data_IF_299332875705
#
_entry.id   IF_299332875705
#
_cell.length_a   1.000
_cell.length_b   1.000
_cell.length_c   1.000
_cell.angle_alpha   90.00
_cell.angle_beta   90.00
_cell.angle_gamma   90.00
#
_symmetry.space_group_name_H-M   'P 1'
#
loop_
_entity.id
_entity.type
_entity.pdbx_description
1 polymer ?
#
# COMPACT_ATOMS: atom_id res chain seq x y z
N UNK A 1 -50.22 -5.55 3.59
CA UNK A 1 -48.80 -5.58 3.32
C UNK A 1 -48.21 -4.21 2.53
N UNK A 2 -47.46 -4.13 3.95
CA UNK A 2 -46.55 -2.52 3.48
C UNK A 2 -45.24 -2.83 2.31
N UNK A 3 -46.02 -1.79 1.80
CA UNK A 3 -44.86 -1.59 0.46
C UNK A 3 -43.45 -1.35 0.62
N UNK A 4 -42.52 -2.11 0.66
CA UNK A 4 -41.11 -2.13 0.58
C UNK A 4 -40.86 -1.12 0.04
N UNK A 5 -40.46 0.09 0.28
CA UNK A 5 -39.79 1.37 -0.77
C UNK A 5 -38.54 1.26 -0.99
N UNK A 6 -38.20 1.81 -2.37
CA UNK A 6 -37.03 1.46 -3.09
C UNK A 6 -35.61 1.86 -1.84
N UNK A 7 -35.89 2.85 -1.59
CA UNK A 7 -35.20 3.29 -0.61
C UNK A 7 -34.85 2.27 0.85
N UNK A 8 -35.47 1.69 1.47
CA UNK A 8 -35.56 0.66 2.38
C UNK A 8 -34.86 -0.39 1.71
N UNK A 9 -34.84 -0.91 0.80
CA UNK A 9 -33.96 -1.61 0.47
C UNK A 9 -32.28 -1.63 -0.10
N UNK A 10 -32.41 -0.47 -0.64
CA UNK A 10 -30.96 0.02 -0.56
C UNK A 10 -30.40 0.59 0.91
N UNK A 11 -31.18 0.34 1.83
CA UNK A 11 -30.60 0.65 2.92
C UNK A 11 -30.17 -0.92 3.67
N UNK A 12 -30.61 -1.91 2.90
CA UNK A 12 -30.77 -2.97 3.73
C UNK A 12 -29.49 -3.91 3.10
N UNK A 13 -29.33 -3.53 1.76
CA UNK A 13 -28.34 -3.50 0.77
C UNK A 13 -27.29 -3.15 1.31
N UNK A 14 -27.02 -1.63 1.47
CA UNK A 14 -25.92 -1.21 1.82
C UNK A 14 -25.78 -1.49 3.50
N UNK A 15 -26.39 -1.71 4.14
CA UNK A 15 -26.24 -2.51 5.81
C UNK A 15 -24.86 -3.90 5.45
N UNK A 16 -25.49 -4.74 4.34
CA UNK A 16 -25.08 -6.06 4.17
C UNK A 16 -23.89 -6.07 3.62
N UNK A 17 -23.46 -5.06 2.36
CA UNK A 17 -22.38 -4.55 2.14
C UNK A 17 -21.59 -4.29 2.81
N UNK A 18 -21.61 -3.55 4.16
CA UNK A 18 -20.91 -2.64 4.93
C UNK A 18 -20.28 -3.70 5.43
N UNK A 19 -20.43 -4.93 6.46
CA UNK A 19 -19.55 -5.96 6.78
C UNK A 19 -18.41 -6.32 6.52
N UNK A 20 -18.68 -6.43 4.71
CA UNK A 20 -16.92 -7.58 4.15
C UNK A 20 -16.16 -5.77 4.27
N UNK A 21 -16.71 -4.85 3.96
CA UNK A 21 -16.16 -3.53 3.71
C UNK A 21 -15.24 -3.43 4.86
N UNK A 22 -15.85 -3.06 6.05
CA UNK A 22 -15.15 -3.00 7.55
C UNK A 22 -14.28 -4.33 7.53
N UNK A 23 -14.80 -5.22 7.52
CA UNK A 23 -13.63 -6.69 7.85
C UNK A 23 -12.15 -5.88 6.92
N UNK A 24 -12.44 -5.99 5.53
CA UNK A 24 -11.24 -5.16 4.90
C UNK A 24 -10.76 -4.04 5.03
N UNK A 25 -11.55 -3.29 5.20
CA UNK A 25 -10.38 -2.00 6.57
C UNK A 25 -10.06 -2.35 7.97
N UNK A 26 -10.60 -3.36 8.53
CA UNK A 26 -9.90 -3.68 9.86
C UNK A 26 -8.30 -3.92 9.16
N UNK A 27 -8.34 -5.22 8.26
CA UNK A 27 -7.08 -5.50 7.93
C UNK A 27 -6.24 -4.36 7.39
N UNK A 28 -6.53 -3.47 6.77
CA UNK A 28 -5.68 -2.49 6.08
C UNK A 28 -4.80 -1.52 7.11
N UNK A 29 -6.37 -1.41 8.18
CA UNK A 29 -5.77 -0.77 9.46
C UNK A 29 -4.80 -0.81 10.25
N UNK A 30 -4.25 -2.27 9.87
CA UNK A 30 -2.99 -3.04 10.83
C UNK A 30 -1.65 -2.39 9.98
N UNK A 31 -1.94 -2.30 8.63
CA UNK A 31 -0.65 -1.99 8.19
C UNK A 31 -0.68 -0.46 7.58
N UNK A 32 -1.30 0.20 8.70
CA UNK A 32 -0.97 1.72 8.09
C UNK A 32 0.32 2.12 9.20
N UNK A 33 1.18 3.36 8.48
CA UNK A 33 1.52 4.05 9.36
C UNK A 33 1.19 4.59 10.60
N UNK A 34 1.95 5.00 11.55
CA UNK A 34 1.92 5.68 13.02
C UNK A 34 1.92 7.03 12.77
N UNK A 35 2.16 7.60 12.06
CA UNK A 35 1.60 9.53 11.80
C UNK A 35 0.18 9.34 11.35
N UNK A 36 0.05 8.37 10.39
CA UNK A 36 -1.76 7.80 9.66
C UNK A 36 -2.66 7.35 10.77
N UNK A 37 -2.08 6.91 12.28
CA UNK A 37 -2.87 6.12 13.16
C UNK A 37 -4.28 6.67 13.13
N UNK A 38 -4.06 8.32 14.01
CA UNK A 38 -5.12 8.83 14.18
C UNK A 38 -6.01 9.20 13.16
N UNK A 39 -5.46 9.59 12.04
CA UNK A 39 -6.46 9.64 10.85
C UNK A 39 -7.50 8.24 10.23
N UNK A 40 -6.92 7.42 10.43
CA UNK A 40 -7.32 5.85 10.21
C UNK A 40 -8.43 5.52 11.53
N UNK A 41 -8.07 5.61 12.20
CA UNK A 41 -9.04 5.10 13.82
C UNK A 41 -10.49 6.24 13.72
N UNK A 42 -10.20 7.67 13.66
CA UNK A 42 -11.15 8.42 13.05
C UNK A 42 -11.89 7.73 11.69
N UNK A 43 -11.72 7.60 11.11
CA UNK A 43 -11.93 7.29 10.07
C UNK A 43 -12.65 5.83 10.17
N UNK A 44 -12.15 5.25 10.35
CA UNK A 44 -13.60 3.91 11.25
C UNK A 44 -14.04 4.07 11.72
N UNK A 45 -13.83 5.07 12.93
CA UNK A 45 -14.87 4.85 14.28
C UNK A 45 -16.31 5.86 13.58
N UNK A 46 -15.90 6.53 12.49
CA UNK A 46 -17.30 7.45 11.96
C UNK A 46 -18.17 6.38 10.89
N UNK A 47 -17.26 5.62 10.33
CA UNK A 47 -17.95 4.54 9.83
C UNK A 47 -18.89 3.74 10.56
N UNK A 48 -18.17 2.80 11.49
CA UNK A 48 -19.12 2.01 12.17
C UNK A 48 -20.00 2.97 13.04
N UNK A 49 -20.10 4.38 13.38
CA UNK A 49 -21.06 4.97 14.03
C UNK A 49 -22.33 5.42 12.85
N UNK A 50 -21.71 5.61 11.58
CA UNK A 50 -22.27 5.57 10.57
C UNK A 50 -23.64 4.23 10.06
N UNK A 51 -23.02 3.41 10.50
CA UNK A 51 -23.41 2.19 9.98
C UNK A 51 -24.24 1.52 11.39
N UNK A 52 -24.09 1.71 12.40
CA UNK A 52 -24.94 1.93 13.47
C UNK A 52 -26.15 2.39 13.53
N UNK A 53 -26.18 3.84 13.42
CA UNK A 53 -27.16 4.84 13.01
C UNK A 53 -28.03 4.32 11.26
N UNK A 54 -27.25 3.43 10.53
CA UNK A 54 -28.05 3.08 9.12
C UNK A 54 -29.15 1.61 9.90
N UNK A 55 -28.47 1.04 10.70
CA UNK A 55 -29.27 -0.30 11.54
C UNK A 55 -30.36 0.29 12.25
N UNK A 56 -30.11 1.10 12.65
CA UNK A 56 -31.25 2.23 13.54
C UNK A 56 -32.29 2.74 12.80
N UNK A 57 -32.27 3.00 11.54
CA UNK A 57 -32.84 3.80 10.36
C UNK A 57 -33.47 2.56 9.96
N UNK A 58 -33.40 1.43 9.96
CA UNK A 58 -33.79 0.42 9.06
C UNK A 58 -34.94 0.00 10.26
N UNK A 59 -34.37 -0.19 11.41
CA UNK A 59 -35.50 -0.65 12.40
C UNK A 59 -36.54 -0.05 12.34
N UNK A 60 -36.00 1.50 12.70
CA UNK A 60 -36.85 2.83 12.86
C UNK A 60 -38.56 2.65 11.49
N UNK A 61 -37.50 2.36 10.16
CA UNK A 61 -38.93 2.20 9.27
C UNK A 61 -39.22 0.79 9.06
N UNK A 62 -39.25 -0.21 9.73
CA UNK A 62 -39.32 -1.20 9.76
C UNK A 62 -40.87 -0.97 10.78
N UNK A 63 -40.37 -0.40 12.39
CA UNK A 63 -41.59 0.01 12.87
C UNK A 63 -42.79 1.00 12.90
N UNK A 64 -42.73 1.77 11.78
CA UNK A 64 -43.20 2.63 11.10
C UNK A 64 -43.00 4.64 11.54
N UNK A 65 -42.01 4.05 12.46
CA UNK A 65 -41.20 5.25 12.55
C UNK A 65 -40.42 5.96 11.78
N UNK A 66 -41.01 6.27 10.59
CA UNK A 66 -40.31 6.66 9.30
C UNK A 66 -39.69 7.94 9.30
N UNK A 67 -39.97 9.29 10.29
CA UNK A 67 -39.21 10.39 9.55
C UNK A 67 -37.96 9.97 10.79
N UNK A 68 -38.12 9.43 11.80
CA UNK A 68 -36.78 9.06 12.58
C UNK A 68 -35.63 7.93 11.79
N UNK A 69 -36.47 7.65 11.20
CA UNK A 69 -35.31 6.59 10.12
C UNK A 69 -34.65 7.55 9.33
N UNK A 70 -35.27 8.41 8.75
CA UNK A 70 -34.87 8.99 7.60
C UNK A 70 -33.73 9.98 8.18
N UNK A 71 -33.98 11.17 9.11
CA UNK A 71 -33.11 11.62 10.67
C UNK A 71 -31.67 10.91 10.48
N UNK A 72 -32.10 9.44 10.89
CA UNK A 72 -30.94 9.06 11.21
C UNK A 72 -30.22 8.51 10.23
N UNK A 73 -30.77 8.35 8.96
CA UNK A 73 -29.89 7.71 7.44
C UNK A 73 -29.13 9.19 7.01
N UNK A 74 -29.93 10.42 7.19
CA UNK A 74 -29.19 11.82 6.77
C UNK A 74 -28.26 12.42 8.02
N UNK A 75 -27.98 11.75 9.32
CA UNK A 75 -26.83 11.98 10.36
C UNK A 75 -25.88 11.21 9.84
N UNK A 76 -25.77 9.89 9.38
CA UNK A 76 -25.22 8.77 9.31
C UNK A 76 -24.35 9.35 7.50
N UNK A 77 -25.64 9.45 6.67
CA UNK A 77 -24.88 10.20 5.40
C UNK A 77 -23.52 11.91 6.18
N UNK A 78 -23.74 12.39 6.54
CA UNK A 78 -22.73 13.38 7.16
C UNK A 78 -21.87 12.98 7.68
N UNK A 79 -21.82 12.07 8.30
CA UNK A 79 -20.66 11.15 9.15
C UNK A 79 -19.71 10.34 7.87
N UNK A 80 -20.34 9.94 7.07
CA UNK A 80 -20.04 9.05 5.98
C UNK A 80 -19.37 10.18 4.77
N UNK A 81 -19.81 11.36 4.76
CA UNK A 81 -18.73 12.17 4.07
C UNK A 81 -17.76 12.86 4.40
N UNK A 82 -17.67 12.93 5.99
CA UNK A 82 -16.48 13.06 7.09
C UNK A 82 -15.82 11.91 6.48
N UNK A 83 -15.89 10.83 7.09
CA UNK A 83 -15.52 9.78 7.00
C UNK A 83 -14.65 9.68 5.71
N UNK A 84 -14.99 9.97 4.19
CA UNK A 84 -14.85 9.74 2.93
C UNK A 84 -13.44 10.66 2.72
N UNK A 85 -13.58 11.83 2.90
CA UNK A 85 -12.42 12.93 3.39
C UNK A 85 -11.35 12.42 3.37
N UNK A 86 -10.85 11.76 5.73
CA UNK A 86 -10.53 11.41 5.73
C UNK A 86 -9.91 9.93 5.17
N UNK A 87 -11.21 9.35 4.45
CA UNK A 87 -10.20 7.97 3.57
C UNK A 87 -9.17 8.82 2.50
N UNK A 88 -9.36 9.72 2.02
CA UNK A 88 -8.65 10.30 1.04
C UNK A 88 -7.54 11.16 1.50
N UNK A 89 -7.59 11.69 2.81
CA UNK A 89 -5.98 11.72 3.25
C UNK A 89 -5.03 10.87 3.58
N UNK A 90 -5.94 9.62 4.01
CA UNK A 90 -5.07 7.97 3.90
C UNK A 90 -4.28 8.07 2.78
N UNK A 91 -5.15 8.24 1.72
CA UNK A 91 -4.70 7.64 0.08
C UNK A 91 -3.66 8.59 -0.18
N UNK A 92 -4.00 9.89 -0.11
CA UNK A 92 -3.32 11.02 -0.95
C UNK A 92 -2.31 11.29 -0.06
N UNK A 93 -2.07 11.43 1.17
CA UNK A 93 -0.67 12.61 2.44
C UNK A 93 -0.36 10.93 2.62
N UNK A 94 -1.10 10.37 2.99
CA UNK A 94 -0.26 9.50 3.95
C UNK A 94 0.35 7.87 2.81
N UNK A 95 -0.80 7.76 1.72
CA UNK A 95 0.13 6.98 0.82
C UNK A 95 -0.59 5.50 1.42
N UNK A 96 -1.45 5.00 2.05
CA UNK A 96 -2.11 3.80 2.86
C UNK A 96 -2.55 3.36 1.69
N UNK A 97 -2.15 2.12 1.34
CA UNK A 97 -2.58 1.46 0.17
C UNK A 97 -2.34 1.40 -1.35
N UNK A 98 -1.39 2.43 -1.41
CA UNK A 98 -0.72 2.62 -2.97
C UNK A 98 0.48 2.34 -2.83
N UNK A 99 1.17 1.49 -4.07
CA UNK A 99 2.58 1.57 -4.01
C UNK A 99 3.63 2.90 -3.77
N UNK A 100 4.47 2.59 -3.02
CA UNK A 100 5.50 3.81 -2.81
C UNK A 100 6.36 3.31 -3.29
N UNK A 101 7.18 2.57 -4.26
CA UNK A 101 7.74 2.47 -5.04
C UNK A 101 7.93 3.83 -5.82
N UNK A 102 9.47 4.46 -5.73
CA UNK A 102 9.48 5.66 -6.84
C UNK A 102 10.08 4.66 -8.17
N UNK A 103 8.92 4.80 -9.18
CA UNK A 103 9.55 4.89 -10.45
C UNK A 103 10.89 5.47 -10.04
N UNK A 104 11.94 4.68 -10.09
CA UNK A 104 13.22 6.17 -10.60
C UNK A 104 13.12 6.50 -11.84
N UNK A 105 13.00 7.81 -12.70
CA UNK A 105 13.34 8.02 -13.66
C UNK A 105 14.56 7.80 -13.89
N UNK A 106 14.89 6.50 -13.83
CA UNK A 106 16.38 6.09 -14.06
C UNK A 106 17.04 6.22 -15.06
N UNK A 107 18.18 6.29 -14.48
CA UNK A 107 19.44 7.00 -16.33
C UNK A 107 18.61 5.75 -17.37
N UNK A 108 18.54 6.76 -18.73
CA UNK A 108 18.25 6.53 -19.51
C UNK A 108 19.52 5.87 -19.92
N UNK A 109 20.51 6.82 -19.92
CA UNK A 109 21.83 6.36 -20.22
C UNK A 109 22.89 5.62 -18.71
N UNK A 110 23.67 4.90 -19.67
CA UNK A 110 24.83 3.88 -18.56
C UNK A 110 25.13 5.08 -17.26
N UNK A 111 25.30 4.97 -15.81
CA UNK A 111 25.69 5.84 -15.02
C UNK A 111 26.60 4.85 -14.00
N UNK A 112 27.90 5.40 -13.81
CA UNK A 112 28.73 4.44 -12.52
C UNK A 112 28.14 4.62 -11.41
N UNK A 113 27.95 3.89 -10.39
CA UNK A 113 27.48 4.49 -9.07
C UNK A 113 28.22 3.75 -8.01
N UNK A 114 29.15 2.86 -8.64
CA UNK A 114 30.25 2.26 -7.26
C UNK A 114 31.44 1.71 -8.24
N UNK A 115 32.22 1.52 -7.60
CA UNK A 115 33.54 0.73 -7.91
C UNK A 115 32.90 -0.49 -7.31
N UNK A 116 33.53 -1.52 -8.37
CA UNK A 116 33.12 -3.03 -8.29
C UNK A 116 33.37 -3.82 -7.16
N UNK A 117 35.14 -2.94 -6.69
CA UNK A 117 35.41 -4.11 -4.78
C UNK A 117 34.62 -3.73 -4.29
N UNK A 118 33.99 -2.27 -3.94
CA UNK A 118 32.90 -1.66 -3.03
C UNK A 118 31.51 -3.05 -2.81
N UNK A 119 31.50 -3.79 -3.62
CA UNK A 119 30.23 -4.26 -3.05
C UNK A 119 30.91 -6.03 -3.15
N UNK A 120 31.27 -6.28 -2.14
CA UNK A 120 31.36 -7.81 -1.50
C UNK A 120 29.91 -8.92 -2.04
N UNK A 121 30.54 -10.05 -2.41
CA UNK A 121 29.48 -11.17 -2.00
C UNK A 121 28.75 -11.38 -1.43
N UNK A 122 27.35 -11.25 -1.42
CA UNK A 122 26.65 -11.74 -0.53
C UNK A 122 26.14 -10.49 0.70
N UNK A 123 26.72 -9.13 0.29
CA UNK A 123 26.20 -7.75 1.17
C UNK A 123 25.58 -7.43 0.08
N UNK A 124 24.31 -6.47 1.05
CA UNK A 124 23.12 -5.44 0.37
C UNK A 124 24.27 -4.13 0.17
N UNK A 125 24.01 -3.67 -0.75
CA UNK A 125 24.41 -2.00 -0.98
C UNK A 125 23.23 -1.17 -1.39
N UNK A 126 23.27 -0.03 -0.68
CA UNK A 126 22.24 0.98 -1.38
C UNK A 126 22.53 2.59 -1.77
N UNK A 127 22.77 2.69 -3.21
CA UNK A 127 23.33 3.66 -4.01
C UNK A 127 21.84 4.48 -4.00
N UNK A 128 22.51 6.40 -4.54
CA UNK A 128 21.74 7.03 -5.05
C UNK A 128 21.91 7.09 -6.40
N UNK A 129 20.60 7.06 -7.03
CA UNK A 129 20.40 7.06 -8.88
C UNK A 129 20.06 8.24 -9.36
N UNK A 130 20.51 9.57 -8.97
CA UNK A 130 19.13 10.95 -9.30
C UNK A 130 18.53 10.92 -8.38
N UNK A 131 18.50 10.89 -7.10
CA UNK A 131 17.96 11.03 -6.15
C UNK A 131 16.78 9.74 -6.12
N UNK A 132 17.24 8.38 -6.73
CA UNK A 132 16.42 7.44 -6.57
C UNK A 132 17.47 6.36 -5.75
N UNK A 133 16.68 5.89 -4.58
CA UNK A 133 17.48 4.84 -3.90
C UNK A 133 17.78 2.95 -5.00
N UNK A 134 18.70 2.70 -5.11
CA UNK A 134 18.72 1.50 -5.47
C UNK A 134 19.22 0.38 -4.90
N UNK A 135 19.08 -0.35 -4.46
CA UNK A 135 19.54 -1.67 -3.67
C UNK A 135 20.26 -2.72 -4.71
N UNK A 136 21.75 -2.98 -4.48
CA UNK A 136 23.11 -3.48 -5.27
C UNK A 136 22.96 -4.93 -4.27
N UNK A 137 23.36 -5.93 -5.12
CA UNK A 137 23.67 -6.88 -4.28
C UNK A 137 24.32 -7.86 -5.27
N UNK A 138 25.57 -8.53 -5.02
CA UNK A 138 26.17 -9.74 -5.52
C UNK A 138 25.80 -11.07 -4.92
N UNK A 139 25.52 -11.70 -5.94
CA UNK A 139 25.20 -13.16 -5.85
C UNK A 139 25.67 -14.13 -6.91
N UNK A 140 26.73 -15.18 -5.99
CA UNK A 140 27.21 -16.23 -7.55
C UNK A 140 27.86 -15.48 -8.51
N UNK A 141 28.69 -14.06 -8.19
CA UNK A 141 29.76 -13.34 -9.32
C UNK A 141 28.53 -12.38 -9.86
N UNK A 142 27.08 -12.63 -10.01
CA UNK A 142 26.32 -11.80 -10.70
C UNK A 142 25.92 -10.43 -9.59
N UNK A 143 25.56 -9.83 -10.45
CA UNK A 143 24.94 -8.37 -9.48
C UNK A 143 23.64 -7.96 -10.08
N UNK A 144 22.67 -7.60 -8.99
CA UNK A 144 21.70 -7.21 -9.25
C UNK A 144 21.41 -6.20 -9.08
N UNK A 145 20.32 -5.23 -9.34
CA UNK A 145 19.76 -3.68 -8.96
C UNK A 145 18.34 -3.62 -8.84
N UNK A 146 17.81 -2.92 -8.54
CA UNK A 146 16.41 -2.71 -8.26
C UNK A 146 16.17 -1.71 -6.85
N UNK A 147 15.05 -1.10 -7.09
CA UNK A 147 14.50 -0.11 -6.10
C UNK A 147 14.96 -0.54 -4.70
N UNK A 148 15.27 0.73 -3.82
CA UNK A 148 15.50 -0.22 -2.38
C UNK A 148 14.80 0.15 -1.66
N UNK A 149 13.29 0.80 -1.59
CA UNK A 149 12.41 0.86 -1.49
C UNK A 149 11.24 0.28 -1.33
N UNK A 150 10.70 -0.50 -0.54
CA UNK A 150 9.49 -1.48 -0.09
C UNK A 150 8.47 -1.04 -0.81
N UNK A 151 7.66 -1.10 -1.91
CA UNK A 151 6.32 -0.91 -2.49
C UNK A 151 5.31 -0.59 -1.37
N UNK A 152 5.01 -1.67 -0.35
CA UNK A 152 4.05 -1.79 0.83
C UNK A 152 4.03 -0.55 1.37
N UNK A 153 5.22 -0.66 2.58
CA UNK A 153 5.32 0.69 3.45
C UNK A 153 6.61 1.37 3.50
N UNK A 154 7.27 1.34 2.36
CA UNK A 154 8.80 1.67 2.22
C UNK A 154 9.50 1.62 2.97
N UNK A 155 9.74 -0.01 3.86
CA UNK A 155 10.53 -0.66 4.09
C UNK A 155 12.03 -0.07 3.43
N UNK A 156 13.43 -0.60 3.83
CA UNK A 156 14.61 -0.52 3.25
C UNK A 156 14.87 -1.76 3.32
N UNK A 157 14.86 -1.70 1.84
CA UNK A 157 15.28 -3.77 1.58
C UNK A 157 16.61 -4.17 1.86
N UNK A 158 17.53 -3.38 1.87
CA UNK A 158 19.05 -3.70 2.07
C UNK A 158 19.36 -3.73 3.09
N UNK A 159 17.83 -3.76 4.28
CA UNK A 159 18.18 -4.14 5.68
C UNK A 159 17.40 -5.68 5.90
N UNK A 160 16.41 -6.02 4.99
CA UNK A 160 16.17 -7.22 4.87
C UNK A 160 17.10 -8.30 4.72
N UNK A 161 16.23 -9.53 4.53
CA UNK A 161 17.26 -10.86 4.64
C UNK A 161 17.32 -11.39 3.13
N UNK A 162 18.25 -11.70 2.66
CA UNK A 162 18.82 -12.24 1.28
C UNK A 162 18.71 -13.87 1.47
N UNK A 163 17.91 -14.46 -0.09
CA UNK A 163 18.03 -15.65 0.38
C UNK A 163 17.96 -16.11 -1.09
N UNK A 164 19.40 -16.65 -1.95
CA UNK A 164 19.44 -17.33 -3.32
C UNK A 164 18.98 -14.89 -4.04
N UNK A 165 18.37 -15.21 -4.60
CA UNK A 165 18.14 -13.86 -5.77
C UNK A 165 16.82 -13.38 -4.71
N UNK A 166 16.27 -13.63 -3.65
CA UNK A 166 15.63 -13.12 -3.18
C UNK A 166 15.37 -12.34 -1.70
N UNK A 167 14.84 -11.06 -1.97
CA UNK A 167 14.92 -9.99 -0.82
C UNK A 167 13.68 -10.38 -0.04
N UNK A 168 13.81 -10.09 1.73
CA UNK A 168 12.38 -10.11 2.42
C UNK A 168 12.92 -9.18 2.92
N UNK A 169 11.70 -8.22 2.94
CA UNK A 169 11.20 -6.89 3.35
C UNK A 169 11.57 -7.02 5.36
N UNK A 170 11.95 -5.93 5.97
CA UNK A 170 12.39 -6.48 6.85
C UNK A 170 11.04 -6.14 8.10
N UNK A 171 10.09 -4.86 7.32
CA UNK A 171 8.92 -4.69 8.06
C UNK A 171 7.78 -5.54 8.01
N UNK A 172 7.10 -5.83 6.69
CA UNK A 172 6.22 -6.74 6.86
C UNK A 172 6.13 -7.96 5.74
N UNK A 173 7.65 -8.83 5.68
CA UNK A 173 7.76 -9.63 4.99
C UNK A 173 7.37 -9.76 3.62
N UNK A 174 7.17 -8.50 3.11
CA UNK A 174 7.16 -8.45 1.34
C UNK A 174 8.28 -9.60 1.14
N UNK A 175 8.60 -10.38 -0.74
CA UNK A 175 9.53 -11.14 -0.78
C UNK A 175 9.44 -10.74 -1.98
N UNK A 176 10.50 -10.38 -2.66
CA UNK A 176 10.47 -10.13 -4.25
C UNK A 176 12.16 -10.66 -4.71
N UNK A 177 12.19 -10.76 -6.06
CA UNK A 177 13.05 -11.47 -6.90
C UNK A 177 13.59 -10.73 -7.25
N UNK A 178 15.24 -10.33 -6.75
CA UNK A 178 15.99 -8.93 -7.86
C UNK A 178 16.09 -9.50 -9.17
N UNK A 179 15.88 -10.26 -9.63
CA UNK A 179 15.93 -10.90 -10.90
C UNK A 179 15.30 -9.82 -12.24
N UNK A 180 14.50 -9.79 -11.48
CA UNK A 180 13.18 -8.98 -12.41
C UNK A 180 12.17 -8.04 -11.48
N UNK A 181 12.35 -7.93 -10.64
CA UNK A 181 11.58 -7.08 -9.58
C UNK A 181 10.40 -7.55 -8.55
N UNK A 182 9.86 -8.99 -9.42
CA UNK A 182 8.59 -9.37 -9.19
C UNK A 182 7.92 -9.92 -7.56
N UNK A 183 7.30 -9.68 -7.19
CA UNK A 183 6.55 -10.02 -6.08
C UNK A 183 6.34 -11.52 -5.90
N UNK A 184 7.19 -12.20 -5.26
CA UNK A 184 7.85 -14.17 -4.61
C UNK A 184 6.19 -13.61 -3.14
N UNK A 185 6.28 -12.74 -2.38
CA UNK A 185 5.61 -13.15 -1.58
C UNK A 185 4.60 -11.75 -0.97
N UNK A 186 3.10 -11.86 -1.15
CA UNK A 186 2.73 -10.59 -0.18
C UNK A 186 3.13 -10.10 1.34
N UNK A 187 2.73 -8.86 1.71
CA UNK A 187 1.56 -7.74 1.22
C UNK A 187 2.33 -6.81 0.07
N UNK A 188 3.38 -6.52 -0.31
CA UNK A 188 3.26 -5.77 -1.64
C UNK A 188 2.68 -6.63 -2.61
N UNK A 189 1.74 -5.51 -3.61
CA UNK A 189 1.26 -6.47 -4.92
C UNK A 189 1.62 -5.69 -5.78
N UNK A 190 3.05 -4.84 -6.16
CA UNK A 190 3.66 -4.28 -6.94
C UNK A 190 5.01 -4.99 -7.34
N UNK A 191 5.73 -5.02 -8.24
CA UNK A 191 7.48 -5.14 -8.85
C UNK A 191 7.74 -3.54 -8.16
N UNK A 192 9.18 -4.68 -7.48
CA UNK A 192 10.19 -3.15 -7.98
C UNK A 192 10.58 -3.14 -8.92
N UNK A 193 10.93 -1.76 -9.45
CA UNK A 193 11.77 -1.61 -10.57
C UNK A 193 12.83 -2.03 -10.48
N UNK A 194 13.74 -2.45 -11.55
CA UNK A 194 15.08 -3.13 -11.88
C UNK A 194 15.98 -2.36 -12.89
N UNK A 195 17.25 -2.39 -12.21
CA UNK A 195 18.44 -1.69 -13.58
C UNK A 195 18.72 -3.54 -14.33
N UNK A 196 19.38 -2.56 -15.26
CA UNK A 196 20.28 -3.06 -16.03
C UNK A 196 21.79 -3.20 -15.57
N UNK A 197 22.17 -4.13 -15.31
CA UNK A 197 23.69 -3.66 -14.69
C UNK A 197 24.99 -4.28 -15.45
N UNK A 198 25.86 -3.50 -15.72
CA UNK A 198 27.27 -3.72 -16.67
C UNK A 198 28.70 -2.90 -15.51
N UNK A 199 30.02 -4.09 -15.86
CA UNK A 199 30.90 -3.33 -15.10
C UNK A 199 31.39 -2.82 -16.07
N UNK A 200 32.21 -1.07 -16.42
CA UNK A 200 33.28 -1.52 -17.26
C UNK A 200 34.30 -0.57 -16.49
N UNK A 201 35.63 -0.59 -17.18
CA UNK A 201 36.87 -0.47 -15.87
C UNK A 201 36.84 -0.03 -14.53
N UNK A 202 36.30 -1.69 -13.58
CA UNK A 202 36.29 -1.45 -13.09
C UNK A 202 35.02 -0.73 -11.90
N UNK A 203 34.37 0.06 -12.69
CA UNK A 203 33.17 0.47 -12.25
C UNK A 203 31.42 -0.41 -12.16
N UNK A 204 31.01 -0.57 -11.56
CA UNK A 204 29.42 -0.25 -12.00
C UNK A 204 28.70 0.62 -12.58
N UNK A 205 28.03 0.17 -13.05
CA UNK A 205 27.25 1.19 -14.03
C UNK A 205 25.69 0.56 -14.01
N UNK A 206 24.52 1.16 -14.09
CA UNK A 206 23.25 1.27 -14.17
C UNK A 206 22.48 1.80 -14.94
N UNK A 207 21.58 1.33 -15.35
CA UNK A 207 20.81 2.01 -16.49
C UNK A 207 19.13 1.27 -16.09
N UNK A 208 18.32 2.32 -16.49
CA UNK A 208 16.52 2.03 -16.26
C UNK A 208 15.93 0.47 -17.17
N UNK A 209 15.95 -0.50 -16.76
CA UNK A 209 15.18 -1.35 -17.88
C UNK A 209 13.89 -0.25 -18.06
N UNK A 210 13.95 -0.47 -19.27
CA UNK A 210 12.32 -0.26 -20.01
C UNK A 210 11.71 -1.04 -20.12
N UNK A 211 10.55 -1.05 -19.60
CA UNK A 211 9.80 -2.17 -19.45
C UNK A 211 9.28 -2.57 -21.53
#
# INVERSE_FOLDING_TARGET
>A
MLRVCSADRLIDVGNTTAVPTALSGLADFTTIPEEAMASGATHGLLNACGFVCNLLSAGARKSGLRPLGVLLSAVAAGGLLASTWLGGELVYKYKVGVNRTRKPDGPQDWRPVLNEAELPEGQPMRVEVKGAPVLLYRRAGTIYAMGAVCGHAAGALEEGTFEGTHVTCPLHQSVYDMRDGSVVHSPSLYPEPTCDVRVREGRIELKSRSE
#
